data_IF_210862305488
#
_entry.id   IF_210862305488
#
_cell.length_a   1.000
_cell.length_b   1.000
_cell.length_c   1.000
_cell.angle_alpha   90.00
_cell.angle_beta   90.00
_cell.angle_gamma   90.00
#
_symmetry.space_group_name_H-M   'P 1'
#
loop_
_entity.id
_entity.type
_entity.pdbx_description
1 polymer ?
#
# COMPACT_ATOMS: atom_id res chain seq x y z
N UNK A 1 -57.59 -14.28 36.85
CA UNK A 1 -57.24 -15.15 35.66
C UNK A 1 -56.20 -14.35 35.15
N UNK A 2 -55.14 -14.29 34.84
CA UNK A 2 -54.46 -13.18 34.00
C UNK A 2 -54.35 -13.52 32.61
N UNK A 3 -54.65 -12.50 31.77
CA UNK A 3 -54.15 -12.83 30.30
C UNK A 3 -52.41 -12.75 29.31
N UNK A 4 -52.35 -13.39 28.68
CA UNK A 4 -50.98 -13.13 28.16
C UNK A 4 -51.07 -13.37 26.62
N UNK A 5 -51.61 -12.27 25.66
CA UNK A 5 -51.41 -12.25 24.61
C UNK A 5 -49.66 -12.11 24.07
N UNK A 6 -49.41 -13.16 23.39
CA UNK A 6 -47.83 -13.88 23.14
C UNK A 6 -47.94 -12.39 21.95
N UNK A 7 -47.26 -10.89 21.78
CA UNK A 7 -47.18 -10.26 20.58
C UNK A 7 -45.91 -10.77 20.70
N UNK A 8 -45.55 -11.67 19.24
CA UNK A 8 -44.25 -11.82 18.65
C UNK A 8 -43.67 -10.39 17.48
N UNK A 9 -43.67 -9.53 18.47
CA UNK A 9 -42.97 -7.98 17.69
C UNK A 9 -41.68 -8.49 16.81
N UNK A 10 -41.62 -9.11 15.60
CA UNK A 10 -40.26 -9.57 15.23
C UNK A 10 -39.58 -8.38 14.24
N UNK A 11 -38.43 -7.74 15.01
CA UNK A 11 -37.76 -6.52 15.24
C UNK A 11 -36.76 -6.90 13.79
N UNK A 12 -37.48 -6.27 13.03
CA UNK A 12 -36.64 -6.70 11.48
C UNK A 12 -35.98 -5.55 11.12
N UNK A 13 -34.25 -6.69 11.38
CA UNK A 13 -33.30 -6.05 11.10
C UNK A 13 -33.11 -5.48 9.73
N UNK A 14 -33.34 -4.44 9.97
CA UNK A 14 -32.89 -2.82 8.67
C UNK A 14 -31.23 -3.86 7.88
N UNK A 15 -31.75 -4.53 6.89
CA UNK A 15 -30.34 -4.62 6.42
C UNK A 15 -29.75 -3.46 5.57
N UNK A 16 -28.37 -2.72 6.02
CA UNK A 16 -27.69 -1.44 5.85
C UNK A 16 -27.16 -1.83 4.67
N UNK A 17 -27.19 -1.87 3.66
CA UNK A 17 -25.84 -1.76 2.43
C UNK A 17 -24.78 -1.13 2.85
N UNK A 18 -24.14 -1.34 3.66
CA UNK A 18 -22.66 -0.84 3.72
C UNK A 18 -21.68 -1.84 2.89
N UNK A 19 -21.01 -1.28 1.45
CA UNK A 19 -19.68 -0.33 1.91
C UNK A 19 -19.00 -0.11 0.12
N UNK A 20 -18.81 0.45 -0.16
CA UNK A 20 -17.36 0.42 -1.31
C UNK A 20 -16.06 0.41 -0.74
N UNK A 21 -15.31 0.96 0.71
CA UNK A 21 -14.46 1.14 0.72
C UNK A 21 -13.48 0.17 1.21
N UNK A 22 -14.20 -0.80 1.15
CA UNK A 22 -13.22 -1.95 1.48
C UNK A 22 -12.91 -2.48 0.10
N UNK A 23 -13.16 -2.00 -1.30
CA UNK A 23 -12.99 -2.77 -2.44
C UNK A 23 -11.32 -2.06 -2.83
N UNK A 24 -11.51 -0.76 -2.29
CA UNK A 24 -10.28 0.07 -2.87
C UNK A 24 -8.74 -0.10 -1.82
N UNK A 25 -9.35 -0.21 -0.89
CA UNK A 25 -8.02 -0.82 0.09
C UNK A 25 -7.62 -2.25 -0.63
N UNK A 26 -8.38 -3.56 -0.83
CA UNK A 26 -7.94 -4.29 -1.34
C UNK A 26 -7.18 -4.42 -2.63
N UNK A 27 -7.78 -3.35 -3.71
CA UNK A 27 -7.18 -3.72 -4.63
C UNK A 27 -5.91 -2.65 -4.96
N UNK A 28 -5.43 -1.93 -3.48
CA UNK A 28 -4.26 -0.96 -3.46
C UNK A 28 -3.07 -1.95 -2.86
N UNK A 29 -3.58 -2.88 -2.47
CA UNK A 29 -2.68 -4.24 -1.47
C UNK A 29 -2.47 -4.67 -2.51
N UNK A 30 -3.35 -5.60 -3.16
CA UNK A 30 -3.28 -6.62 -4.60
C UNK A 30 -2.06 -5.61 -5.89
N UNK A 31 -2.48 -4.87 -5.92
CA UNK A 31 -1.56 -4.49 -6.81
C UNK A 31 -0.48 -3.90 -6.38
N UNK A 32 -0.33 -3.37 -5.19
CA UNK A 32 1.30 -3.49 -4.85
C UNK A 32 2.08 -4.60 -4.68
N UNK A 33 1.53 -5.70 -3.97
CA UNK A 33 2.23 -7.12 -3.93
C UNK A 33 2.38 -7.59 -5.34
N UNK A 34 1.13 -7.23 -6.27
CA UNK A 34 1.59 -7.73 -7.45
C UNK A 34 2.91 -7.38 -8.29
N UNK A 35 2.79 -5.76 -8.67
CA UNK A 35 4.02 -4.89 -8.75
C UNK A 35 5.45 -5.42 -8.31
N UNK A 36 5.41 -5.63 -6.90
CA UNK A 36 6.78 -5.11 -5.94
C UNK A 36 7.20 -7.19 -6.28
N UNK A 37 6.15 -7.99 -6.09
CA UNK A 37 7.10 -9.08 -6.70
C UNK A 37 6.91 -9.13 -8.08
N UNK A 38 6.17 -8.68 -8.84
CA UNK A 38 7.21 -8.92 -10.96
C UNK A 38 8.00 -8.07 -10.63
N UNK A 39 8.89 -7.74 -9.99
CA UNK A 39 10.56 -7.11 -9.93
C UNK A 39 10.98 -8.51 -9.60
N UNK A 40 12.54 -8.10 -10.21
CA UNK A 40 13.82 -8.65 -9.76
C UNK A 40 14.14 -9.18 -8.20
N UNK A 41 14.62 -9.46 -7.38
CA UNK A 41 14.96 -9.62 -6.32
C UNK A 41 15.75 -8.43 -5.63
N UNK A 42 16.96 -8.03 -6.55
CA UNK A 42 17.64 -6.64 -6.09
C UNK A 42 16.87 -5.61 -6.52
N UNK A 43 16.07 -5.10 -7.20
CA UNK A 43 14.87 -4.10 -7.10
C UNK A 43 13.96 -3.78 -6.33
N UNK A 44 13.48 -5.15 -5.69
CA UNK A 44 12.80 -5.28 -4.59
C UNK A 44 13.91 -4.61 -3.02
N UNK A 45 15.05 -4.98 -3.07
CA UNK A 45 15.86 -4.70 -1.90
C UNK A 45 16.03 -3.24 -1.68
N UNK A 46 16.42 -2.73 -3.40
CA UNK A 46 16.59 -1.39 -3.57
C UNK A 46 15.38 -0.64 -3.00
N UNK A 47 13.82 -0.99 -3.15
CA UNK A 47 12.91 -0.05 -2.93
C UNK A 47 12.65 -0.14 -1.30
N UNK A 48 12.89 -1.57 -1.12
CA UNK A 48 13.38 -1.18 0.71
C UNK A 48 13.99 -0.67 1.58
N UNK A 49 14.97 -0.59 0.48
CA UNK A 49 15.96 0.64 1.39
C UNK A 49 15.47 1.86 1.51
N UNK A 50 15.10 2.01 0.59
CA UNK A 50 14.35 3.71 -0.20
C UNK A 50 13.55 3.73 1.24
N UNK A 51 12.86 2.82 1.37
CA UNK A 51 11.66 3.34 2.67
C UNK A 51 12.03 3.49 3.29
N UNK A 52 13.24 2.75 4.10
CA UNK A 52 14.15 2.76 5.10
C UNK A 52 15.15 4.12 5.41
N UNK A 53 15.57 4.90 3.91
CA UNK A 53 16.02 6.09 4.46
C UNK A 53 14.94 6.88 4.49
N UNK A 54 13.53 7.23 4.01
CA UNK A 54 12.70 8.03 4.62
C UNK A 54 12.14 7.78 6.16
N UNK A 55 12.89 6.30 6.46
CA UNK A 55 12.72 6.38 7.64
C UNK A 55 11.12 5.64 8.06
N UNK A 56 10.37 5.46 7.16
CA UNK A 56 9.39 4.54 6.87
C UNK A 56 9.05 3.19 7.28
N UNK A 57 10.37 2.64 6.85
CA UNK A 57 10.21 0.85 6.62
C UNK A 57 11.37 0.15 7.72
N UNK A 58 10.72 -0.04 9.12
CA UNK A 58 11.46 -0.42 10.53
C UNK A 58 12.09 -1.81 10.03
N UNK A 59 11.52 -2.48 9.30
CA UNK A 59 12.65 -3.88 8.98
C UNK A 59 13.55 -4.08 8.45
N UNK A 60 13.52 -5.86 8.25
CA UNK A 60 15.16 -5.86 7.56
C UNK A 60 14.96 -5.74 5.96
N UNK A 61 15.85 -5.29 5.10
CA UNK A 61 15.99 -5.18 3.60
C UNK A 61 16.12 -6.83 2.95
N UNK A 62 15.14 -7.33 3.02
CA UNK A 62 15.14 -9.04 2.82
C UNK A 62 14.48 -9.28 1.00
N UNK A 63 14.06 -7.90 0.45
CA UNK A 63 12.93 -8.93 -0.81
C UNK A 63 11.99 -8.62 -0.86
N UNK A 64 11.66 -9.21 0.30
CA UNK A 64 9.83 -10.05 1.05
C UNK A 64 9.14 -9.30 0.87
N UNK A 65 8.31 -9.31 0.24
CA UNK A 65 6.58 -8.61 0.48
C UNK A 65 6.23 -8.76 1.55
N UNK A 66 5.85 -8.22 2.65
CA UNK A 66 4.99 -7.99 4.10
C UNK A 66 3.69 -6.97 4.23
N UNK A 67 3.09 -7.08 5.60
CA UNK A 67 2.94 -6.02 5.76
C UNK A 67 3.33 -5.04 6.34
N UNK A 68 4.74 -5.13 6.74
CA UNK A 68 5.54 -3.76 6.66
C UNK A 68 5.51 -2.84 5.58
N UNK A 69 6.09 -3.93 4.63
CA UNK A 69 7.02 -3.23 3.43
C UNK A 69 5.08 -2.87 2.47
N UNK A 70 3.94 -3.02 2.80
CA UNK A 70 2.93 -2.64 2.65
C UNK A 70 2.99 -1.44 3.05
N UNK A 71 2.55 -1.06 4.38
CA UNK A 71 2.39 0.19 4.97
C UNK A 71 3.33 0.56 4.75
N UNK A 72 4.65 0.81 4.68
CA UNK A 72 6.02 1.40 4.28
C UNK A 72 5.77 2.45 2.91
N UNK A 73 5.14 1.22 1.94
CA UNK A 73 4.92 1.50 0.01
C UNK A 73 3.33 2.88 0.64
N UNK A 74 2.58 2.35 1.42
CA UNK A 74 1.39 3.48 1.57
C UNK A 74 2.03 4.77 1.71
N UNK A 75 2.43 4.62 3.47
CA UNK A 75 3.08 5.85 3.88
C UNK A 75 4.13 6.87 3.23
N UNK A 76 4.85 5.86 2.19
CA UNK A 76 5.61 6.82 1.12
C UNK A 76 4.67 7.31 -0.10
N UNK A 77 3.91 6.72 -0.63
CA UNK A 77 2.52 7.73 -1.67
C UNK A 77 2.66 8.71 -1.19
N UNK A 78 1.67 8.33 0.43
CA UNK A 78 1.49 9.82 1.14
C UNK A 78 2.61 11.11 1.20
N UNK A 79 3.47 10.40 1.85
CA UNK A 79 4.68 11.34 2.09
C UNK A 79 5.04 12.28 0.69
N UNK A 80 5.28 11.70 -0.43
CA UNK A 80 5.44 12.77 -1.34
C UNK A 80 4.52 13.15 -1.69
N UNK A 81 3.20 12.83 -1.63
CA UNK A 81 1.84 13.64 -2.12
C UNK A 81 1.93 15.08 -1.23
N UNK A 82 2.17 14.86 0.04
CA UNK A 82 2.55 15.95 1.05
C UNK A 82 3.57 16.87 0.82
N UNK A 83 4.48 16.29 0.38
CA UNK A 83 6.33 17.17 0.68
C UNK A 83 5.64 18.11 -1.20
N UNK A 84 5.22 17.76 -1.91
CA UNK A 84 5.17 17.98 -3.31
C UNK A 84 4.01 18.65 -3.25
N UNK A 85 3.28 19.20 -2.43
CA UNK A 85 2.07 20.14 -2.25
C UNK A 85 0.41 19.49 -3.05
N UNK A 86 0.84 17.98 -3.75
CA UNK A 86 0.02 17.37 -4.75
C UNK A 86 0.47 17.39 -6.02
N UNK A 87 1.59 18.12 -6.13
CA UNK A 87 2.07 17.90 -7.65
C UNK A 87 2.12 16.40 -7.84
N UNK A 88 2.45 15.57 -7.22
CA UNK A 88 2.94 14.31 -7.09
C UNK A 88 1.61 13.26 -6.32
N UNK A 89 1.17 12.76 -6.84
CA UNK A 89 0.13 11.68 -6.15
C UNK A 89 0.03 10.64 -6.70
N UNK A 90 -0.36 9.21 -6.50
CA UNK A 90 -0.45 8.29 -7.12
C UNK A 90 -1.61 7.61 -6.56
N UNK A 91 -2.21 7.00 -7.43
CA UNK A 91 -4.10 6.14 -7.61
C UNK A 91 -3.58 4.76 -7.35
N UNK A 92 -3.16 4.45 -6.34
CA UNK A 92 -2.22 3.00 -6.08
C UNK A 92 -3.30 1.74 -6.23
N UNK A 93 -4.71 2.19 -6.78
CA UNK A 93 -5.66 1.12 -6.73
C UNK A 93 -5.77 1.06 -8.09
N UNK A 94 -5.16 1.76 -8.83
CA UNK A 94 -4.93 1.93 -10.57
C UNK A 94 -3.38 1.00 -10.36
N UNK A 95 -3.23 0.02 -11.34
CA UNK A 95 -1.85 -1.30 -11.33
C UNK A 95 -0.80 -0.18 -11.69
N UNK A 96 -1.26 0.48 -12.86
CA UNK A 96 -0.30 1.33 -13.89
C UNK A 96 0.70 1.99 -13.09
N UNK A 97 -0.37 3.13 -12.22
CA UNK A 97 0.13 3.70 -11.20
C UNK A 97 0.76 3.37 -10.06
N UNK A 98 0.37 2.31 -9.60
CA UNK A 98 1.32 1.55 -8.77
C UNK A 98 3.01 1.32 -8.89
N UNK A 99 2.93 0.69 -10.33
CA UNK A 99 3.88 0.14 -11.00
C UNK A 99 4.83 1.57 -11.32
N UNK A 100 4.37 2.78 -11.63
CA UNK A 100 5.29 3.90 -11.68
C UNK A 100 5.78 4.08 -10.09
N UNK A 101 4.63 4.35 -9.69
CA UNK A 101 5.40 5.09 -8.10
C UNK A 101 6.73 3.58 -7.40
N UNK A 102 6.58 2.23 -7.96
CA UNK A 102 7.47 1.56 -7.32
C UNK A 102 8.64 1.66 -8.49
N UNK A 103 8.67 2.65 -9.47
CA UNK A 103 9.61 2.71 -10.15
C UNK A 103 10.32 3.87 -10.00
N UNK A 104 9.34 4.86 -9.45
CA UNK A 104 10.18 6.42 -8.86
C UNK A 104 11.32 5.67 -7.58
N UNK A 105 10.85 5.16 -6.75
CA UNK A 105 11.32 4.27 -5.65
C UNK A 105 12.76 4.12 -5.91
N UNK A 106 12.41 3.59 -7.20
CA UNK A 106 13.79 2.87 -7.19
C UNK A 106 15.29 3.66 -8.28
N UNK A 107 14.23 5.16 -9.00
CA UNK A 107 15.13 5.37 -9.60
C UNK A 107 16.07 6.82 -8.46
N UNK A 108 15.38 6.91 -7.41
CA UNK A 108 15.90 7.97 -6.85
C UNK A 108 17.64 7.25 -6.15
N UNK A 109 17.20 6.12 -5.65
CA UNK A 109 19.06 5.52 -5.29
C UNK A 109 19.35 4.59 -5.92
N UNK A 110 18.78 4.27 -7.16
CA UNK A 110 19.23 3.83 -8.93
C UNK A 110 20.19 4.75 -8.99
N UNK A 111 20.22 6.11 -9.11
CA UNK A 111 21.06 6.92 -9.57
C UNK A 111 22.24 7.02 -8.60
N UNK A 112 21.80 7.19 -7.13
CA UNK A 112 23.12 7.54 -5.98
C UNK A 112 23.95 6.23 -6.31
N UNK A 113 23.55 4.64 -6.33
CA UNK A 113 24.01 3.76 -6.56
C UNK A 113 24.90 3.60 -7.59
N UNK A 114 24.68 4.58 -8.87
CA UNK A 114 25.59 4.53 -10.31
C UNK A 114 26.03 5.25 -10.25
N UNK A 115 25.97 6.81 -9.85
CA UNK A 115 27.12 7.63 -9.92
C UNK A 115 28.12 7.38 -9.20
N UNK A 116 28.04 6.42 -7.95
CA UNK A 116 29.49 6.52 -7.10
C UNK A 116 30.18 5.43 -7.18
N UNK A 117 30.15 4.99 -8.28
CA UNK A 117 30.70 3.82 -9.39
C UNK A 117 31.02 2.36 -8.58
N UNK A 118 29.95 1.99 -8.06
CA UNK A 118 30.08 0.33 -7.11
C UNK A 118 29.45 -0.47 -8.28
N UNK A 119 30.87 -0.90 -8.95
CA UNK A 119 30.88 -1.68 -9.77
C UNK A 119 30.60 -3.54 -9.34
N UNK A 120 29.48 -4.04 -8.93
CA UNK A 120 29.15 -5.28 -8.22
C UNK A 120 30.17 -6.07 -9.44
#
# INVERSE_FOLDING_TARGET
MFRRHFLVTALACAALPLIPAAAGAQSVSDNLRAEFQAREYVPRRVIQLELQLMELYPAEVDGTYGPMTEAALIAAAEAIEAATGGEYSFDLSDRAEASRFLDLLRAEMFMFMYDDGFEG
#
